data_IF_296469865457
#
_entry.id   IF_296469865457
#
_cell.length_a   1.000
_cell.length_b   1.000
_cell.length_c   1.000
_cell.angle_alpha   90.00
_cell.angle_beta   90.00
_cell.angle_gamma   90.00
#
_symmetry.space_group_name_H-M   'P 1'
#
loop_
_entity.id
_entity.type
_entity.pdbx_description
1 polymer ?
#
# COMPACT_ATOMS: atom_id res chain seq x y z
N UNK A 1 -4.97 -8.91 -17.70
CA UNK A 1 -3.49 -9.06 -18.34
C UNK A 1 -2.90 -7.80 -17.97
N UNK A 2 -1.72 -7.49 -17.11
CA UNK A 2 -1.20 -6.22 -16.58
C UNK A 2 -0.74 -5.20 -17.39
N UNK A 3 -1.09 -4.07 -17.87
CA UNK A 3 -0.64 -3.72 -18.72
C UNK A 3 0.63 -3.84 -18.36
N UNK A 4 1.73 -3.91 -19.92
CA UNK A 4 2.94 -3.97 -20.54
C UNK A 4 3.95 -2.42 -19.70
N UNK A 5 3.38 -1.87 -19.26
CA UNK A 5 4.14 -0.87 -18.40
C UNK A 5 4.26 -0.37 -17.37
N UNK A 6 3.35 -1.63 -16.46
CA UNK A 6 3.24 -0.96 -15.44
C UNK A 6 4.25 -1.70 -14.23
N UNK A 7 5.06 -0.79 -13.82
CA UNK A 7 6.55 -1.10 -13.07
C UNK A 7 6.12 -2.01 -12.24
N UNK A 8 7.51 -3.11 -12.19
CA UNK A 8 7.47 -4.15 -10.90
C UNK A 8 7.77 -3.70 -9.47
N UNK A 9 6.75 -4.30 -8.85
CA UNK A 9 6.42 -3.09 -7.47
C UNK A 9 7.51 -3.22 -6.08
N UNK A 10 8.35 -1.82 -6.47
CA UNK A 10 9.70 -1.34 -5.60
C UNK A 10 9.62 -1.69 -4.24
N UNK A 11 10.50 -1.85 -3.47
CA UNK A 11 10.90 -1.90 -1.98
C UNK A 11 10.87 -0.32 -1.80
N UNK A 12 11.29 0.57 -2.71
CA UNK A 12 11.09 1.87 -2.18
C UNK A 12 9.94 2.66 -1.61
N UNK A 13 10.37 3.20 -0.34
CA UNK A 13 9.45 4.00 0.52
C UNK A 13 9.42 5.64 0.34
N UNK A 14 8.29 5.79 0.49
CA UNK A 14 7.51 7.62 0.56
C UNK A 14 7.10 7.92 1.79
N UNK A 15 8.18 8.15 2.73
CA UNK A 15 7.99 8.72 4.05
C UNK A 15 8.40 10.41 4.00
N UNK A 16 7.34 11.11 3.71
CA UNK A 16 7.14 12.80 3.92
C UNK A 16 7.24 12.93 5.43
N UNK A 17 7.77 13.63 5.89
CA UNK A 17 7.82 14.13 7.59
C UNK A 17 8.35 12.92 8.52
N UNK A 18 8.70 11.92 7.71
CA UNK A 18 9.31 10.55 8.84
C UNK A 18 8.55 9.67 9.31
N UNK A 19 7.36 10.06 8.80
CA UNK A 19 6.22 9.11 9.16
C UNK A 19 6.18 7.61 8.52
N UNK A 20 6.38 6.63 9.92
CA UNK A 20 6.37 5.44 9.70
C UNK A 20 5.04 5.36 8.59
N UNK A 21 5.40 4.16 8.01
CA UNK A 21 3.90 3.97 6.85
C UNK A 21 2.97 2.89 7.21
N UNK A 22 2.89 2.60 8.55
CA UNK A 22 2.23 1.73 9.09
C UNK A 22 1.25 2.89 9.96
N UNK A 23 1.45 4.00 9.66
CA UNK A 23 1.15 5.22 10.54
C UNK A 23 -0.75 5.37 10.38
N UNK A 24 -1.41 5.23 11.50
CA UNK A 24 -2.86 5.38 10.74
C UNK A 24 -2.97 6.99 10.01
N UNK A 25 -2.48 7.88 9.91
CA UNK A 25 -2.05 8.80 9.22
C UNK A 25 -1.15 8.96 8.18
N UNK A 26 -0.08 7.86 7.85
CA UNK A 26 0.58 7.90 6.89
C UNK A 26 0.07 7.67 5.27
N UNK A 27 0.63 8.81 4.58
CA UNK A 27 -0.18 8.40 3.41
C UNK A 27 -0.22 7.29 2.02
N UNK A 28 -1.21 7.15 1.79
CA UNK A 28 -1.23 5.74 0.90
C UNK A 28 -0.35 5.97 -0.78
N UNK A 29 0.66 6.02 -0.55
CA UNK A 29 1.34 6.64 -2.21
C UNK A 29 1.30 5.05 -3.05
N UNK A 30 0.13 4.93 -3.68
CA UNK A 30 0.46 3.23 -4.34
C UNK A 30 1.65 2.95 -5.53
N UNK A 31 2.55 3.64 -5.74
CA UNK A 31 3.74 3.47 -6.47
C UNK A 31 4.89 3.12 -5.07
N UNK A 32 4.83 2.97 -4.10
CA UNK A 32 5.89 2.96 -3.39
C UNK A 32 5.20 1.90 -2.29
N UNK A 33 6.32 1.25 -1.65
CA UNK A 33 6.23 0.15 -0.65
C UNK A 33 5.89 0.84 0.43
N UNK A 34 4.41 0.12 1.40
CA UNK A 34 3.97 -1.23 0.61
C UNK A 34 2.69 -1.05 0.16
N UNK A 35 2.00 -0.26 -0.22
CA UNK A 35 1.23 -0.06 -0.78
C UNK A 35 0.88 -0.62 -2.35
N UNK A 36 2.07 -0.59 -3.24
CA UNK A 36 2.64 -1.05 -4.39
C UNK A 36 2.21 -2.34 -4.85
N UNK A 37 2.36 -2.88 -3.40
CA UNK A 37 1.61 -4.58 -2.93
C UNK A 37 0.92 -4.85 -2.38
N UNK A 38 -0.18 -3.71 -2.09
CA UNK A 38 -1.32 -4.17 -1.65
C UNK A 38 -2.76 -4.73 -2.67
N UNK A 39 -3.51 -5.39 -2.27
CA UNK A 39 -5.04 -5.56 -3.03
C UNK A 39 -5.94 -4.56 -2.25
N UNK A 40 -6.59 -4.57 -2.91
CA UNK A 40 -7.70 -3.71 -2.31
C UNK A 40 -9.16 -4.81 -2.12
N UNK A 41 -9.88 -4.12 -0.84
CA UNK A 41 -10.75 -5.37 -0.55
C UNK A 41 -11.45 -4.44 -0.03
N UNK A 42 -12.99 -5.29 -0.59
CA UNK A 42 -14.41 -4.28 0.05
C UNK A 42 -14.82 -5.32 1.12
N UNK A 43 -15.41 -4.39 2.29
CA UNK A 43 -16.03 -5.39 2.74
C UNK A 43 -17.51 -5.70 2.67
N UNK A 44 -17.91 -7.03 2.63
CA UNK A 44 -19.33 -7.42 1.75
C UNK A 44 -20.68 -7.03 2.73
N UNK A 45 -19.97 -7.01 4.21
CA UNK A 45 -21.25 -6.31 5.65
C UNK A 45 -21.25 -4.93 5.37
N UNK A 46 -20.05 -4.00 4.67
CA UNK A 46 -20.63 -2.16 5.27
C UNK A 46 -20.23 -1.39 4.26
N UNK A 47 -19.62 -2.54 2.91
CA UNK A 47 -18.57 -1.40 1.39
C UNK A 47 -17.76 -0.79 1.90
N UNK A 48 -16.77 -0.81 2.97
CA UNK A 48 -15.90 -0.29 3.39
C UNK A 48 -14.82 -1.10 2.61
N UNK A 49 -13.60 0.34 2.11
CA UNK A 49 -12.59 -0.39 1.56
C UNK A 49 -11.46 -1.07 2.14
N UNK A 50 -10.39 -1.37 2.16
CA UNK A 50 -9.02 -2.03 2.72
C UNK A 50 -7.89 -2.19 1.94
N UNK A 51 -6.51 -2.01 2.36
CA UNK A 51 -5.81 -2.39 1.88
C UNK A 51 -5.14 -3.62 2.45
N UNK A 52 -4.56 -4.46 1.93
CA UNK A 52 -4.28 -5.77 2.09
C UNK A 52 -2.67 -6.25 1.56
N UNK A 53 -1.96 -6.55 2.15
CA UNK A 53 -0.34 -6.90 1.78
C UNK A 53 -0.10 -8.27 2.40
N UNK A 54 0.43 -9.44 2.26
CA UNK A 54 1.01 -10.83 2.96
C UNK A 54 2.82 -9.92 3.42
N UNK A 55 3.03 -9.75 3.83
CA UNK A 55 5.00 -9.75 4.02
C UNK A 55 5.24 -11.18 4.52
N UNK A 56 6.42 -11.83 3.38
CA UNK A 56 6.96 -13.08 3.90
C UNK A 56 8.27 -12.79 4.42
N UNK A 57 8.82 -13.07 5.39
CA UNK A 57 9.95 -13.58 6.22
C UNK A 57 10.35 -14.86 5.74
N UNK A 58 11.30 -14.67 6.20
CA UNK A 58 12.23 -16.16 5.90
C UNK A 58 11.56 -17.28 7.00
N UNK A 59 10.73 -16.88 8.31
CA UNK A 59 10.12 -17.71 9.22
C UNK A 59 8.79 -16.75 9.43
N UNK A 60 8.45 -16.26 9.24
CA UNK A 60 7.20 -15.76 9.44
C UNK A 60 6.67 -15.23 8.81
N UNK A 61 4.95 -15.29 8.76
CA UNK A 61 4.18 -14.74 7.55
C UNK A 61 3.33 -13.19 8.19
N UNK A 62 3.64 -12.28 8.02
CA UNK A 62 2.41 -11.35 8.51
C UNK A 62 1.59 -10.87 7.76
N UNK A 63 -0.14 -11.07 7.90
CA UNK A 63 -0.53 -10.59 7.33
C UNK A 63 -1.41 -9.34 7.49
N UNK A 64 -1.28 -8.08 6.64
CA UNK A 64 -1.05 -6.57 7.08
C UNK A 64 -2.57 -5.98 6.44
N UNK A 65 -3.20 -5.64 7.03
CA UNK A 65 -4.37 -4.86 6.56
C UNK A 65 -4.63 -3.41 6.80
N UNK A 66 -4.76 -2.68 6.23
CA UNK A 66 -5.33 -0.91 6.92
C UNK A 66 -6.62 -0.62 6.06
N UNK A 67 -7.68 -0.02 6.78
CA UNK A 67 -8.72 0.91 5.98
C UNK A 67 -8.66 1.76 4.88
N UNK A 68 -8.97 1.94 3.63
CA UNK A 68 -8.89 2.46 2.67
C UNK A 68 -9.00 4.14 3.11
N UNK A 69 -8.76 5.14 3.66
CA UNK A 69 -9.33 6.35 3.70
C UNK A 69 -8.57 7.27 2.24
N UNK A 70 -9.37 7.54 1.63
CA UNK A 70 -9.20 8.47 0.45
C UNK A 70 -8.53 10.11 0.90
N UNK A 71 -9.10 10.42 2.03
CA UNK A 71 -8.41 11.54 2.56
C UNK A 71 -7.17 11.51 2.65
N UNK A 72 -6.13 9.89 2.31
CA UNK A 72 -4.91 9.81 2.70
C UNK A 72 -4.04 9.84 1.42
N UNK A 73 -4.60 9.68 0.34
CA UNK A 73 -4.05 9.21 -1.26
C UNK A 73 -3.46 10.14 -2.03
N UNK A 74 -2.01 9.86 -2.26
CA UNK A 74 -1.21 11.00 -2.66
C UNK A 74 -0.41 10.36 -3.97
N UNK A 75 -1.02 10.71 -5.17
CA UNK A 75 -0.23 10.60 -6.56
C UNK A 75 1.11 10.82 -6.55
N UNK A 76 2.06 10.47 -6.00
CA UNK A 76 3.34 10.29 -6.11
C UNK A 76 4.13 10.00 -7.09
N UNK A 77 4.87 10.84 -7.96
CA UNK A 77 5.63 9.82 -9.11
C UNK A 77 6.95 9.07 -8.43
N UNK A 78 7.14 8.26 -9.11
CA UNK A 78 8.39 7.40 -8.78
C UNK A 78 9.42 8.17 -9.38
N UNK A 79 10.90 8.28 -8.40
CA UNK A 79 11.80 8.67 -8.35
C UNK A 79 12.11 8.21 -10.05
N UNK A 80 12.71 8.78 -10.54
CA UNK A 80 13.74 8.15 -11.68
C UNK A 80 14.97 7.43 -11.76
#
# INVERSE_FOLDING_TARGET
MLPEDDPEPTFAEYLPGKIDYWSADAPVAPRYFPYNRCGVWECSSCGRLYLRYTEGGGYFVDRRIRVLRASLIEDVPLAA
#
